data_IF_505492121347
#
_entry.id   IF_505492121347
#
_cell.length_a   1.000
_cell.length_b   1.000
_cell.length_c   1.000
_cell.angle_alpha   90.00
_cell.angle_beta   90.00
_cell.angle_gamma   90.00
#
_symmetry.space_group_name_H-M   'P 1'
#
loop_
_entity.id
_entity.type
_entity.pdbx_description
1 polymer ?
#
# COMPACT_ATOMS: atom_id res chain seq x y z
N UNK A 1 15.09 -12.58 -7.71
CA UNK A 1 13.97 -12.37 -8.28
C UNK A 1 13.36 -12.98 -8.27
N UNK A 2 11.82 -12.07 -8.42
CA UNK A 2 10.42 -12.40 -7.92
C UNK A 2 9.68 -11.70 -9.05
N UNK A 3 9.59 -12.12 -10.11
CA UNK A 3 8.45 -11.91 -11.58
C UNK A 3 7.24 -11.88 -11.08
N UNK A 4 6.22 -10.95 -11.36
CA UNK A 4 4.87 -10.98 -11.23
C UNK A 4 4.51 -11.73 -12.84
N UNK A 5 3.57 -12.34 -13.36
CA UNK A 5 2.62 -12.58 -14.49
C UNK A 5 1.06 -12.06 -15.07
N UNK A 6 0.21 -11.99 -15.82
CA UNK A 6 -0.69 -12.02 -15.39
C UNK A 6 -1.61 -12.99 -14.61
N UNK A 7 -1.12 -14.51 -14.49
CA UNK A 7 -2.36 -15.10 -13.46
C UNK A 7 -2.11 -15.13 -12.26
N UNK A 8 -0.50 -14.00 -11.40
CA UNK A 8 -0.74 -13.63 -10.30
C UNK A 8 -1.81 -12.17 -9.84
N UNK A 9 -2.07 -11.85 -11.09
CA UNK A 9 -3.34 -11.00 -11.33
C UNK A 9 -4.59 -11.44 -11.42
N UNK A 10 -4.84 -12.34 -12.64
CA UNK A 10 -5.91 -12.98 -12.84
C UNK A 10 -6.68 -13.67 -11.94
N UNK A 11 -6.12 -14.07 -10.66
CA UNK A 11 -6.30 -14.60 -9.45
C UNK A 11 -7.28 -13.85 -8.48
N UNK A 12 -7.37 -12.40 -8.98
CA UNK A 12 -8.59 -11.55 -8.58
C UNK A 12 -9.56 -11.26 -9.34
N UNK A 13 -9.72 -11.42 -10.31
CA UNK A 13 -10.72 -11.39 -11.26
C UNK A 13 -11.98 -12.37 -11.21
N UNK A 14 -12.18 -13.10 -10.16
CA UNK A 14 -13.33 -14.01 -9.68
C UNK A 14 -13.96 -12.59 -9.05
N UNK A 15 -15.57 -13.24 -9.45
CA UNK A 15 -16.95 -12.80 -8.90
C UNK A 15 -16.93 -12.63 -7.45
N UNK A 16 -16.79 -13.67 -6.92
CA UNK A 16 -17.14 -14.24 -5.69
C UNK A 16 -15.99 -14.63 -4.70
N UNK A 17 -15.68 -13.79 -3.47
CA UNK A 17 -14.49 -14.24 -2.35
C UNK A 17 -15.20 -14.96 -1.25
N UNK A 18 -16.36 -14.64 -1.07
CA UNK A 18 -16.98 -15.29 0.45
C UNK A 18 -17.34 -16.93 -0.11
N UNK A 19 -16.36 -17.96 0.75
CA UNK A 19 -17.07 -19.29 0.96
C UNK A 19 -18.04 -19.81 1.38
N UNK A 20 -19.30 -18.95 1.45
CA UNK A 20 -20.29 -19.70 1.54
C UNK A 20 -20.46 -19.64 0.01
N UNK A 21 -20.58 -18.31 -0.75
CA UNK A 21 -21.30 -18.30 -2.62
C UNK A 21 -20.38 -18.95 -3.27
N UNK A 22 -19.01 -19.02 -2.81
CA UNK A 22 -18.18 -20.21 -3.70
C UNK A 22 -18.60 -22.15 -3.74
N UNK A 23 -18.65 -22.35 -2.17
CA UNK A 23 -20.10 -23.60 -1.88
C UNK A 23 -21.10 -23.69 -2.82
N UNK A 24 -22.06 -22.48 -2.97
CA UNK A 24 -22.92 -22.84 -3.83
C UNK A 24 -22.66 -23.15 -4.94
N UNK A 25 -21.33 -22.68 -5.91
CA UNK A 25 -21.42 -22.63 -6.84
C UNK A 25 -20.21 -23.21 -7.47
N UNK A 26 -18.90 -24.14 -6.25
CA UNK A 26 -18.39 -24.91 -6.63
C UNK A 26 -18.14 -25.99 -5.93
N UNK A 27 -18.07 -27.52 -6.92
CA UNK A 27 -17.69 -28.51 -6.00
C UNK A 27 -16.42 -28.67 -4.85
N UNK A 28 -16.48 -29.12 -4.03
CA UNK A 28 -15.41 -29.38 -3.41
C UNK A 28 -13.99 -29.70 -3.84
N UNK A 29 -13.81 -30.44 -4.65
CA UNK A 29 -12.50 -30.42 -5.67
C UNK A 29 -12.21 -28.82 -6.49
N UNK A 30 -12.87 -28.33 -6.66
CA UNK A 30 -12.59 -27.42 -7.45
C UNK A 30 -12.71 -26.09 -6.23
N UNK A 31 -13.33 -26.16 -5.22
CA UNK A 31 -12.82 -25.15 -3.87
C UNK A 31 -11.92 -25.35 -3.50
N UNK A 32 -11.53 -26.68 -3.33
CA UNK A 32 -10.12 -26.88 -2.82
C UNK A 32 -8.66 -26.24 -3.92
N UNK A 33 -9.00 -26.55 -5.34
CA UNK A 33 -8.08 -26.05 -6.25
C UNK A 33 -8.33 -24.36 -5.97
N UNK A 34 -9.11 -23.54 -6.06
CA UNK A 34 -9.21 -22.29 -5.86
C UNK A 34 -8.48 -22.02 -4.46
N UNK A 35 -8.70 -22.78 -3.93
CA UNK A 35 -7.69 -22.49 -2.21
C UNK A 35 -6.08 -21.99 -2.69
N UNK A 36 -5.98 -23.19 -3.03
CA UNK A 36 -4.36 -23.95 -3.53
C UNK A 36 -3.69 -22.54 -4.20
N UNK A 37 -4.49 -22.45 -5.40
CA UNK A 37 -4.13 -21.15 -6.22
C UNK A 37 -4.28 -19.88 -5.04
N UNK A 38 -4.85 -19.77 -4.48
CA UNK A 38 -4.90 -18.60 -3.64
C UNK A 38 -3.44 -18.74 -2.30
N UNK A 39 -3.34 -19.39 -2.27
CA UNK A 39 -2.03 -20.11 -1.37
C UNK A 39 -1.15 -19.69 -2.42
N UNK A 40 -1.26 -20.22 -3.02
CA UNK A 40 0.56 -20.52 -3.84
C UNK A 40 1.04 -18.66 -4.61
N UNK A 41 -0.05 -17.92 -4.85
CA UNK A 41 0.36 -16.48 -5.19
C UNK A 41 0.59 -15.97 -3.89
N UNK A 42 -0.17 -16.26 -2.96
CA UNK A 42 0.22 -15.95 -1.19
C UNK A 42 1.35 -15.72 -1.16
N UNK A 43 2.33 -16.95 -1.11
CA UNK A 43 3.27 -17.98 -0.92
C UNK A 43 4.04 -16.98 -1.29
N UNK A 44 4.26 -16.74 -2.81
CA UNK A 44 4.88 -15.66 -3.53
C UNK A 44 4.74 -14.18 -3.26
N UNK A 45 3.78 -13.59 -2.89
CA UNK A 45 4.06 -12.34 -1.94
C UNK A 45 4.29 -12.08 -1.15
N UNK A 46 3.90 -13.54 0.26
CA UNK A 46 4.87 -13.38 1.41
C UNK A 46 6.55 -13.26 1.15
N UNK A 47 6.70 -14.17 0.20
CA UNK A 47 8.51 -14.17 -0.15
C UNK A 47 8.72 -13.12 -0.49
N UNK A 48 8.29 -12.14 -1.45
CA UNK A 48 8.73 -10.83 -2.09
C UNK A 48 8.49 -9.86 -0.71
N UNK A 49 7.67 -9.65 -0.02
CA UNK A 49 7.56 -8.82 1.64
C UNK A 49 9.01 -9.37 2.30
N UNK A 50 8.95 -10.41 2.04
CA UNK A 50 10.47 -10.93 2.95
C UNK A 50 12.12 -10.25 2.11
N UNK A 51 12.21 -10.65 0.93
CA UNK A 51 12.84 -9.94 0.45
C UNK A 51 13.10 -8.77 0.85
N UNK A 52 11.82 -7.61 0.43
CA UNK A 52 11.97 -6.25 0.22
C UNK A 52 12.50 -6.12 1.97
N UNK A 53 12.10 -6.66 2.60
CA UNK A 53 12.66 -6.68 4.22
C UNK A 53 14.64 -6.58 4.41
N UNK A 54 14.77 -7.38 3.41
CA UNK A 54 16.08 -7.57 3.78
C UNK A 54 16.94 -6.63 3.20
N UNK A 55 16.15 -5.95 2.24
CA UNK A 55 17.31 -5.02 1.14
C UNK A 55 16.48 -3.36 1.63
N UNK A 56 15.81 -2.98 2.83
CA UNK A 56 15.48 -1.86 3.34
C UNK A 56 16.38 -1.80 4.67
N UNK A 57 16.13 -0.57 5.37
CA UNK A 57 16.87 -0.53 6.27
C UNK A 57 16.29 -1.40 7.44
N UNK A 58 16.55 -2.55 8.24
CA UNK A 58 16.31 -3.43 9.35
C UNK A 58 16.45 -2.78 10.70
N UNK A 59 17.21 -2.23 10.84
CA UNK A 59 18.37 -1.52 12.40
C UNK A 59 16.56 -0.51 12.54
N UNK A 60 16.24 0.37 11.32
CA UNK A 60 14.64 1.13 11.66
C UNK A 60 13.47 0.11 11.58
N UNK A 61 13.54 -0.62 10.60
CA UNK A 61 12.05 -1.32 10.24
C UNK A 61 11.59 -2.51 11.30
N UNK A 62 10.75 -2.76 11.37
CA UNK A 62 10.57 -3.69 11.90
C UNK A 62 9.70 -4.89 10.89
N UNK A 63 10.05 -6.31 10.94
CA UNK A 63 9.67 -6.76 10.08
C UNK A 63 7.61 -6.81 9.45
N UNK A 64 7.72 -7.02 8.28
CA UNK A 64 6.25 -6.33 7.64
C UNK A 64 5.31 -6.95 8.42
N UNK A 65 4.10 -6.52 8.48
CA UNK A 65 3.25 -7.22 8.63
C UNK A 65 2.64 -7.78 7.10
N UNK A 66 2.38 -9.09 6.95
CA UNK A 66 1.74 -9.49 6.23
C UNK A 66 0.29 -10.36 6.13
N UNK A 67 -0.64 -10.05 5.31
CA UNK A 67 -2.13 -10.53 5.68
C UNK A 67 -2.22 -12.00 4.88
N UNK A 68 -3.16 -12.01 5.96
CA UNK A 68 -3.36 -13.66 5.37
C UNK A 68 -4.37 -14.17 3.78
N UNK A 69 -3.86 -14.98 2.83
CA UNK A 69 -5.12 -14.73 1.79
C UNK A 69 -6.35 -15.19 2.39
N UNK A 70 -6.87 -15.67 3.63
CA UNK A 70 -7.79 -15.41 3.79
C UNK A 70 -8.25 -14.76 5.07
N UNK A 71 -9.41 -14.72 5.81
CA UNK A 71 -10.19 -14.03 7.04
C UNK A 71 -10.72 -15.45 7.32
N UNK A 72 -10.84 -16.36 7.02
CA UNK A 72 -11.58 -17.16 7.62
C UNK A 72 -12.82 -17.47 7.19
N UNK A 73 -13.67 -16.61 6.60
CA UNK A 73 -14.90 -16.36 5.79
C UNK A 73 -14.81 -15.93 4.25
N UNK A 74 -13.72 -15.39 4.21
CA UNK A 74 -13.54 -15.17 2.50
C UNK A 74 -11.88 -15.23 2.56
N UNK A 75 -11.86 -15.56 1.09
CA UNK A 75 -11.00 -15.20 0.30
C UNK A 75 -10.43 -13.70 -0.17
N UNK A 76 -9.36 -13.62 -0.36
CA UNK A 76 -8.68 -11.87 -0.17
C UNK A 76 -9.29 -11.60 -1.63
N UNK A 77 -9.75 -10.01 -2.23
CA UNK A 77 -9.65 -9.69 -3.01
C UNK A 77 -8.23 -8.88 -3.59
N UNK A 78 -7.43 -8.61 -2.36
CA UNK A 78 -6.23 -8.69 -2.56
C UNK A 78 -5.29 -9.06 -1.63
N UNK A 79 -3.81 -8.65 -1.88
CA UNK A 79 -2.87 -9.09 -0.92
C UNK A 79 -2.33 -7.62 -0.19
N UNK A 80 -1.94 -7.49 1.03
CA UNK A 80 -1.48 -6.46 1.75
C UNK A 80 -0.18 -6.70 2.38
N UNK A 81 0.55 -5.87 2.81
CA UNK A 81 1.87 -6.16 3.92
C UNK A 81 1.76 -4.51 4.67
N UNK A 82 2.29 -4.23 5.46
CA UNK A 82 2.62 -3.03 6.14
C UNK A 82 4.01 -2.82 6.51
N UNK A 83 4.51 -1.88 6.59
CA UNK A 83 5.73 -1.63 7.18
C UNK A 83 6.04 -0.79 7.78
N UNK A 84 6.62 -0.60 9.30
CA UNK A 84 6.61 0.52 10.32
C UNK A 84 7.86 0.32 11.20
N UNK A 85 8.43 1.39 11.25
CA UNK A 85 9.69 1.57 12.18
C UNK A 85 9.44 0.84 13.42
N UNK A 86 10.16 0.36 13.99
CA UNK A 86 10.48 -0.27 15.22
C UNK A 86 9.82 0.08 16.20
N UNK A 87 10.08 1.47 16.65
CA UNK A 87 9.66 2.23 17.77
C UNK A 87 8.35 2.63 17.43
N UNK A 88 7.96 2.80 16.58
CA UNK A 88 6.85 3.27 15.88
C UNK A 88 5.16 2.38 15.27
N UNK A 89 5.09 1.14 15.76
CA UNK A 89 4.35 -0.01 15.53
C UNK A 89 2.94 0.66 15.89
N UNK A 90 2.70 0.98 16.87
CA UNK A 90 1.36 1.64 17.06
C UNK A 90 1.20 3.10 16.40
N UNK A 91 1.74 3.45 15.24
CA UNK A 91 0.86 4.77 14.65
C UNK A 91 0.43 4.58 14.21
N UNK A 92 -0.80 5.18 13.50
CA UNK A 92 -1.52 4.75 12.28
C UNK A 92 -0.91 5.07 10.59
N UNK A 93 0.44 5.96 10.97
CA UNK A 93 1.05 5.94 9.15
C UNK A 93 1.88 4.57 9.45
N UNK A 94 1.84 4.62 7.60
CA UNK A 94 2.70 3.04 7.13
C UNK A 94 3.10 3.00 6.04
N UNK A 95 4.19 2.41 5.55
CA UNK A 95 4.00 2.47 4.18
C UNK A 95 3.65 0.87 3.88
N UNK A 96 2.23 0.63 2.93
CA UNK A 96 1.84 -0.71 2.79
C UNK A 96 2.48 -0.78 1.17
N UNK A 97 2.22 -2.15 1.05
CA UNK A 97 2.26 -2.63 -0.15
C UNK A 97 1.30 -3.55 -0.71
N UNK A 98 0.13 -3.17 -1.65
CA UNK A 98 -0.80 -4.07 -2.09
C UNK A 98 -0.50 -4.64 -3.42
N UNK A 99 -0.86 -5.91 -3.83
CA UNK A 99 -1.08 -6.45 -4.90
C UNK A 99 -2.69 -6.71 -5.16
N UNK A 100 -3.78 -6.51 -6.70
CA UNK A 100 -4.76 -6.62 -6.40
C UNK A 100 -4.69 -7.21 -8.39
N UNK A 101 -6.29 -7.17 -8.83
CA UNK A 101 -6.60 -7.21 -10.11
C UNK A 101 -5.82 -6.16 -11.02
N UNK A 102 -5.74 -4.93 -10.73
CA UNK A 102 -5.24 -3.98 -11.28
C UNK A 102 -3.52 -3.66 -11.12
N UNK A 103 -3.42 -3.98 -10.02
CA UNK A 103 -1.75 -3.28 -9.66
C UNK A 103 -1.14 -4.01 -8.94
N UNK A 104 0.02 -3.72 -8.89
CA UNK A 104 0.99 -3.64 -7.29
C UNK A 104 1.21 -2.57 -7.23
N UNK A 105 1.02 -2.13 -5.90
CA UNK A 105 1.76 -0.54 -5.39
C UNK A 105 2.61 -0.58 -4.25
N UNK A 106 3.17 0.24 -3.82
CA UNK A 106 3.85 0.86 -2.94
C UNK A 106 3.51 2.06 -2.35
N UNK A 107 2.89 2.21 -1.31
CA UNK A 107 2.51 3.45 -1.01
C UNK A 107 2.43 3.70 0.59
N UNK A 108 2.73 5.30 0.88
CA UNK A 108 2.21 5.97 2.48
C UNK A 108 0.94 6.01 2.92
N UNK A 109 0.27 5.42 3.95
CA UNK A 109 -1.04 5.51 4.06
C UNK A 109 -1.06 6.09 5.86
N UNK A 110 -2.29 5.99 6.27
CA UNK A 110 -2.61 6.25 7.08
C UNK A 110 -3.70 5.49 6.98
N UNK A 111 -3.36 3.98 8.42
CA UNK A 111 -4.64 3.43 8.39
C UNK A 111 -5.57 3.69 9.90
N UNK A 112 -6.23 4.04 8.99
CA UNK A 112 -7.63 4.31 9.95
C UNK A 112 -8.52 3.29 10.65
N UNK A 113 -7.86 1.70 10.69
CA UNK A 113 -8.35 1.07 11.40
C UNK A 113 -7.93 0.87 12.49
N UNK A 114 -8.59 0.69 13.83
CA UNK A 114 -8.30 1.32 15.42
C UNK A 114 -7.48 2.50 15.39
N UNK A 115 -7.76 3.38 14.76
CA UNK A 115 -7.06 5.19 14.73
C UNK A 115 -6.90 5.20 15.87
N UNK A 116 -8.05 5.26 16.57
CA UNK A 116 -8.35 6.00 18.06
C UNK A 116 -7.48 5.17 19.00
N UNK A 117 -7.15 4.16 18.94
CA UNK A 117 -6.17 3.49 19.88
C UNK A 117 -4.75 3.40 19.32
N UNK A 118 -4.25 4.14 18.55
CA UNK A 118 -3.04 3.96 17.83
C UNK A 118 -2.43 5.80 17.72
N UNK A 119 -1.04 5.91 17.56
CA UNK A 119 -0.20 7.08 17.80
C UNK A 119 -0.41 7.77 16.63
N UNK A 120 0.44 8.99 16.89
CA UNK A 120 -0.13 9.68 15.38
C UNK A 120 -1.59 10.37 14.21
N UNK A 121 -1.85 11.80 14.41
CA UNK A 121 -2.66 12.46 14.10
C UNK A 121 -3.27 12.30 13.10
N UNK A 122 -4.14 13.15 12.11
CA UNK A 122 -4.52 13.32 10.94
C UNK A 122 -3.73 14.16 10.63
N UNK A 123 -3.52 15.29 11.12
CA UNK A 123 -3.20 16.63 10.87
C UNK A 123 -0.71 16.53 10.96
N UNK A 124 -0.59 15.52 12.03
CA UNK A 124 0.51 15.20 11.51
C UNK A 124 0.71 14.73 10.17
N UNK A 125 -0.02 13.54 9.92
CA UNK A 125 0.28 13.43 8.64
C UNK A 125 0.06 14.00 7.64
N UNK A 126 -0.76 15.20 7.45
CA UNK A 126 -1.64 15.61 6.51
C UNK A 126 -0.47 17.03 6.05
N UNK A 127 0.46 17.43 7.15
CA UNK A 127 1.74 17.91 7.05
C UNK A 127 2.31 18.00 6.44
N UNK A 128 2.85 16.59 5.52
CA UNK A 128 3.55 16.00 4.62
C UNK A 128 3.04 16.49 3.22
N UNK A 129 1.67 17.01 3.11
CA UNK A 129 1.06 17.46 1.93
C UNK A 129 2.12 18.82 1.42
N UNK A 130 2.55 19.33 2.18
CA UNK A 130 4.02 20.85 2.24
C UNK A 130 5.15 20.10 1.99
N UNK A 131 5.46 19.19 2.29
CA UNK A 131 6.85 18.70 1.36
C UNK A 131 6.64 18.03 0.55
N UNK A 132 5.38 17.77 -0.14
CA UNK A 132 5.55 17.10 -1.67
C UNK A 132 6.15 18.06 -2.70
N UNK A 133 6.42 18.97 -2.49
CA UNK A 133 7.75 19.86 -3.82
C UNK A 133 8.43 19.33 -3.46
N UNK A 134 9.22 19.97 -2.54
CA UNK A 134 10.36 19.44 -2.12
C UNK A 134 10.96 17.86 -2.31
N UNK A 135 10.18 17.19 -1.50
CA UNK A 135 10.32 15.33 -1.87
C UNK A 135 10.46 15.10 -3.43
N UNK A 136 9.63 15.42 -4.25
CA UNK A 136 9.48 15.42 -5.34
C UNK A 136 10.59 15.17 -6.54
N UNK A 137 11.54 16.70 -6.13
CA UNK A 137 12.47 17.08 -6.87
C UNK A 137 13.31 16.20 -7.17
N UNK A 138 13.96 15.02 -6.38
CA UNK A 138 14.47 13.81 -6.13
C UNK A 138 14.30 13.02 -7.11
N UNK A 139 13.35 12.80 -7.65
CA UNK A 139 12.44 11.16 -7.95
C UNK A 139 11.96 11.23 -9.33
N UNK A 140 11.39 10.14 -9.54
CA UNK A 140 10.60 10.27 -11.02
C UNK A 140 9.13 10.24 -10.34
N UNK A 141 8.28 10.96 -10.54
CA UNK A 141 6.77 10.99 -10.51
C UNK A 141 5.64 10.44 -11.22
N UNK A 142 6.68 10.24 -12.53
CA UNK A 142 5.34 9.54 -13.93
C UNK A 142 4.54 8.54 -13.16
N UNK A 143 4.69 7.74 -12.40
CA UNK A 143 3.81 6.22 -11.61
C UNK A 143 3.72 6.70 -10.83
N UNK A 144 3.62 7.88 -10.07
CA UNK A 144 3.76 8.26 -8.56
C UNK A 144 2.10 8.77 -8.78
N UNK A 145 1.06 8.57 -7.61
CA UNK A 145 -0.70 9.35 -7.58
C UNK A 145 -0.57 9.20 -6.24
N UNK A 146 -1.41 10.40 -5.85
CA UNK A 146 -1.99 10.71 -5.01
C UNK A 146 -3.48 10.74 -5.00
N UNK A 147 -4.13 10.35 -3.76
CA UNK A 147 -5.80 9.88 -3.71
C UNK A 147 -6.26 10.38 -1.86
N UNK A 148 -7.73 10.30 -2.36
CA UNK A 148 -7.91 10.58 -0.97
C UNK A 148 -8.33 8.82 -0.23
N UNK A 149 -8.27 9.14 1.40
CA UNK A 149 -8.32 7.67 1.81
C UNK A 149 -9.47 6.97 1.44
N UNK A 150 -10.77 7.81 0.97
CA UNK A 150 -12.11 7.15 0.59
C UNK A 150 -12.28 6.41 -0.25
N UNK A 151 -11.32 6.51 -1.44
CA UNK A 151 -11.08 5.98 -2.89
C UNK A 151 -10.95 4.50 -2.68
N UNK A 152 -11.27 4.00 -3.66
CA UNK A 152 -11.30 2.66 -3.69
C UNK A 152 -10.33 2.42 -4.49
N UNK A 153 -9.37 1.19 -3.97
CA UNK A 153 -7.94 1.02 -4.50
C UNK A 153 -8.28 0.42 -6.08
N UNK A 154 -9.06 0.78 -6.58
CA UNK A 154 -9.67 0.53 -8.42
C UNK A 154 -9.61 1.34 -9.42
N UNK A 155 -10.12 2.46 -8.68
CA UNK A 155 -10.45 3.76 -9.20
C UNK A 155 -8.79 4.04 -9.58
N UNK A 156 -9.03 4.93 -10.44
CA UNK A 156 -7.94 5.84 -11.27
C UNK A 156 -7.90 6.93 -10.21
N UNK A 157 -6.64 6.93 -10.29
CA UNK A 157 -6.53 8.02 -8.68
C UNK A 157 -5.42 9.26 -9.36
N UNK A 158 -5.81 9.95 -8.82
CA UNK A 158 -4.97 11.50 -9.73
C UNK A 158 -3.79 11.44 -9.74
N UNK A 159 -2.95 11.79 -10.71
CA UNK A 159 -1.20 11.85 -11.37
C UNK A 159 -0.91 12.87 -9.86
N UNK A 160 0.42 12.15 -8.82
CA UNK A 160 1.26 13.23 -8.88
C UNK A 160 1.89 14.60 -8.89
N UNK A 161 1.82 14.27 -10.27
CA UNK A 161 2.58 15.15 -11.60
C UNK A 161 1.81 16.09 -11.76
N UNK A 162 0.22 16.14 -12.00
CA UNK A 162 -0.58 16.53 -12.07
C UNK A 162 -0.78 17.82 -10.79
N UNK A 163 -1.39 16.68 -9.71
CA UNK A 163 -1.15 17.38 -8.84
C UNK A 163 -0.43 18.45 -8.38
N UNK A 164 0.69 18.06 -8.79
CA UNK A 164 2.44 18.86 -8.62
C UNK A 164 2.18 20.55 -9.77
N UNK A 165 1.56 19.70 -10.46
CA UNK A 165 1.99 21.17 -11.49
C UNK A 165 0.73 22.52 -11.73
N UNK A 166 -0.45 21.85 -11.18
CA UNK A 166 -1.85 22.61 -11.28
C UNK A 166 -2.29 23.38 -9.88
N UNK A 167 -2.14 24.25 -9.14
CA UNK A 167 -2.40 24.60 -7.93
C UNK A 167 -3.93 24.68 -7.80
N UNK A 168 -5.06 25.04 -9.01
CA UNK A 168 -5.94 24.68 -8.51
C UNK A 168 -6.18 23.47 -8.13
N UNK A 169 -5.89 22.28 -8.49
CA UNK A 169 -5.95 21.00 -8.30
C UNK A 169 -5.48 20.58 -6.32
N UNK A 170 -4.52 21.33 -6.16
CA UNK A 170 -4.03 21.39 -5.02
C UNK A 170 -5.39 21.78 -3.61
N UNK A 171 -5.12 22.65 -4.15
CA UNK A 171 -6.60 23.51 -3.49
C UNK A 171 -7.63 22.57 -3.00
N UNK A 172 -8.17 22.40 -4.05
CA UNK A 172 -9.31 21.22 -4.24
C UNK A 172 -9.12 20.01 -3.62
N UNK A 173 -8.13 19.55 -3.51
CA UNK A 173 -7.69 18.30 -2.95
C UNK A 173 -6.97 18.25 -1.75
N UNK A 174 -6.72 19.64 -0.89
CA UNK A 174 -6.70 19.76 0.12
C UNK A 174 -8.17 20.00 1.12
N UNK A 175 -8.65 21.12 0.79
CA UNK A 175 -10.22 21.15 1.28
C UNK A 175 -10.59 20.36 1.55
N UNK A 176 -10.80 18.60 0.88
CA UNK A 176 -11.25 17.56 1.22
C UNK A 176 -10.10 16.67 1.85
N UNK A 177 -9.10 17.09 1.87
CA UNK A 177 -8.10 16.45 2.96
C UNK A 177 -8.14 17.23 4.62
N UNK A 178 -8.94 17.77 4.65
CA UNK A 178 -8.85 18.81 5.85
C UNK A 178 -9.79 18.01 7.10
N UNK A 179 -10.79 16.92 6.66
CA UNK A 179 -11.48 15.92 7.46
C UNK A 179 -11.06 14.42 7.27
N UNK A 180 -9.87 14.60 6.43
CA UNK A 180 -9.36 13.01 6.04
C UNK A 180 -8.29 12.84 6.04
N UNK A 181 -7.58 11.74 5.51
CA UNK A 181 -6.37 12.03 5.00
C UNK A 181 -5.94 11.33 3.32
N UNK A 182 -5.00 11.91 3.26
CA UNK A 182 -4.34 10.98 1.76
C UNK A 182 -3.69 9.80 2.07
N UNK A 183 -3.56 9.31 0.69
CA UNK A 183 -2.75 8.43 0.54
C UNK A 183 -1.74 8.71 -0.58
N UNK A 184 -0.59 8.38 -1.16
CA UNK A 184 0.04 8.59 -1.55
C UNK A 184 1.39 7.38 -2.11
N UNK A 185 1.22 6.77 -3.32
CA UNK A 185 2.25 5.18 -3.93
C UNK A 185 2.68 5.95 -5.10
N UNK A 186 3.12 5.11 -5.61
CA UNK A 186 3.69 4.27 -6.87
C UNK A 186 2.85 2.97 -7.55
N UNK A 187 1.96 3.24 -8.41
CA UNK A 187 1.64 1.83 -8.69
C UNK A 187 2.35 1.52 -10.32
N UNK A 188 2.19 0.15 -10.32
CA UNK A 188 2.43 -0.88 -11.46
C UNK A 188 1.56 -1.55 -11.84
N UNK A 189 0.87 -1.00 -13.05
CA UNK A 189 -0.58 -1.46 -13.74
C UNK A 189 -0.37 -3.08 -14.10
N UNK A 190 -1.54 -3.82 -13.81
CA UNK A 190 -1.11 -5.21 -14.61
C UNK A 190 -0.43 -5.17 -15.66
N UNK A 191 0.69 -6.07 -15.64
CA UNK A 191 1.50 -6.86 -16.67
C UNK A 191 2.81 -7.86 -16.24
N UNK A 192 3.17 -8.33 -17.15
CA UNK A 192 4.29 -8.95 -16.93
C UNK A 192 5.94 -8.29 -16.64
N UNK A 193 5.87 -8.68 -15.30
CA UNK A 193 7.18 -7.40 -14.13
C UNK A 193 8.05 -7.96 -14.03
N UNK A 194 9.36 -8.38 -14.32
CA UNK A 194 10.33 -9.05 -14.20
C UNK A 194 10.96 -8.09 -12.59
N UNK A 195 11.96 -9.41 -12.05
CA UNK A 195 12.35 -8.33 -10.87
C UNK A 195 12.02 -7.32 -9.82
N UNK A 196 10.74 -7.68 -9.74
CA UNK A 196 9.68 -7.21 -8.89
C UNK A 196 10.03 -6.13 -7.84
N UNK A 197 10.78 -7.24 -6.63
CA UNK A 197 11.64 -6.59 -5.55
C UNK A 197 12.49 -5.17 -5.57
N UNK A 198 13.17 -5.30 -6.80
CA UNK A 198 14.25 -4.09 -7.33
C UNK A 198 13.14 -2.80 -7.16
N UNK A 199 11.92 -2.94 -8.24
CA UNK A 199 11.13 -2.04 -8.49
C UNK A 199 9.93 -1.37 -6.95
N UNK A 200 9.61 -2.49 -5.89
CA UNK A 200 9.38 -1.96 -4.63
C UNK A 200 10.25 -1.51 -3.77
N UNK A 201 11.61 -1.47 -3.63
CA UNK A 201 12.37 -1.52 -2.43
C UNK A 201 12.85 0.10 -2.80
N UNK A 202 13.43 0.17 -4.54
CA UNK A 202 12.73 1.47 -5.07
C UNK A 202 11.86 2.32 -4.47
N UNK A 203 10.69 1.99 -4.51
CA UNK A 203 9.66 3.22 -4.20
C UNK A 203 9.51 3.13 -2.71
N UNK A 204 9.98 2.19 -1.86
CA UNK A 204 9.42 1.92 -0.72
C UNK A 204 10.92 3.50 -0.25
N UNK A 205 12.24 2.81 -0.86
CA UNK A 205 13.23 3.72 -0.53
C UNK A 205 12.80 5.29 -0.68
N UNK A 206 11.97 5.47 -1.87
CA UNK A 206 11.45 7.21 -2.19
C UNK A 206 10.62 7.21 -0.62
N UNK A 207 9.41 6.50 -0.44
CA UNK A 207 8.47 6.79 0.02
C UNK A 207 8.62 7.01 1.69
N UNK A 208 9.98 6.18 2.31
CA UNK A 208 10.77 6.32 3.49
C UNK A 208 11.34 7.63 3.88
N UNK A 209 11.60 8.62 3.01
CA UNK A 209 12.15 9.78 3.04
C UNK A 209 10.93 10.73 3.84
N UNK A 210 9.61 10.78 2.95
CA UNK A 210 8.34 11.16 3.89
C UNK A 210 8.01 10.16 4.98
N UNK A 211 7.79 9.17 5.09
CA UNK A 211 7.47 8.22 6.07
C UNK A 211 8.35 8.84 7.64
N UNK A 212 9.50 8.90 7.39
CA UNK A 212 10.52 9.31 8.65
C UNK A 212 10.62 10.90 8.67
N UNK A 213 9.89 11.77 7.67
CA UNK A 213 9.61 13.38 8.45
C UNK A 213 8.37 13.43 9.22
N UNK A 214 7.83 12.25 9.36
CA UNK A 214 6.33 12.19 10.64
C UNK A 214 7.29 11.88 12.12
N UNK A 215 8.57 11.25 11.79
CA UNK A 215 8.96 11.04 13.20
C UNK A 215 10.01 12.12 13.90
N UNK A 216 10.46 13.45 12.81
CA UNK A 216 10.65 14.47 12.97
C UNK A 216 9.80 15.76 14.08
N UNK A 217 8.89 15.26 13.28
CA UNK A 217 7.85 16.35 13.92
C UNK A 217 7.12 16.14 15.47
N UNK A 218 7.44 14.87 15.97
CA UNK A 218 7.27 14.60 17.79
C UNK A 218 8.88 15.09 18.37
N UNK A 219 9.64 15.76 18.01
CA UNK A 219 10.42 16.21 18.68
C UNK A 219 10.38 17.81 19.13
N UNK A 220 9.51 18.38 17.71
CA UNK A 220 9.27 20.01 18.13
C UNK A 220 7.86 20.29 18.85
N UNK A 221 7.51 18.87 19.09
CA UNK A 221 6.18 19.11 20.03
C UNK A 221 6.26 18.96 21.34
N UNK A 222 7.68 18.57 21.82
CA UNK A 222 7.63 18.58 23.38
C UNK A 222 8.67 19.52 23.70
N UNK A 223 8.89 20.67 23.46
CA UNK A 223 9.25 22.17 23.90
C UNK A 223 8.19 22.84 24.22
#
# INVERSE_FOLDING_TARGET
MVNLDEKDFALFDREQFTFKQLKETYSEAELSQIKSEFKEVWDKWKFLQQLIYQEIDTNYFAKPKVESWTNGWNLRSHYWSAFRGKLRQNENACIGMLLNKKQIQVYLMFQHYKSDQRQGTKEQYNSLLAKLPTWSASIDVTDYYIWHQEEHELTDHLSLKEYLENEHIQQTFQDKVATQTFQLGKLFFRADMANVEALLVQSFCELDKLYRLLAANEQDLKE
#
